data_IF_622561129863
#
_entry.id   IF_622561129863
#
_cell.length_a   1.000
_cell.length_b   1.000
_cell.length_c   1.000
_cell.angle_alpha   90.00
_cell.angle_beta   90.00
_cell.angle_gamma   90.00
#
_symmetry.space_group_name_H-M   'P 1'
#
loop_
_entity.id
_entity.type
_entity.pdbx_description
1 polymer ?
#
# COMPACT_ATOMS: atom_id res chain seq x y z
N UNK A 1 3.08 -3.22 -18.47
CA UNK A 1 1.87 -3.58 -18.58
C UNK A 1 0.96 -3.99 -17.44
N UNK A 2 -0.30 -3.43 -17.49
CA UNK A 2 -0.95 -3.27 -16.30
C UNK A 2 -1.48 -4.46 -15.58
N UNK A 3 -1.61 -4.35 -14.25
CA UNK A 3 -2.13 -5.99 -13.22
C UNK A 3 -3.29 -6.37 -14.28
N UNK A 4 -3.05 -7.95 -14.75
CA UNK A 4 -4.92 -8.34 -14.64
C UNK A 4 -5.67 -8.31 -13.34
N UNK A 5 -6.86 -7.95 -13.17
CA UNK A 5 -7.44 -7.94 -12.46
C UNK A 5 -8.03 -9.92 -12.37
N UNK A 6 -8.70 -10.20 -11.21
CA UNK A 6 -9.23 -11.22 -10.58
C UNK A 6 -8.91 -11.90 -9.51
N UNK A 7 -10.02 -12.52 -8.38
CA UNK A 7 -9.74 -12.88 -7.10
C UNK A 7 -8.82 -13.91 -7.10
N UNK A 8 -8.68 -14.49 -7.47
CA UNK A 8 -7.43 -15.87 -8.01
C UNK A 8 -6.15 -15.15 -7.93
N UNK A 9 -5.84 -14.08 -8.74
CA UNK A 9 -4.79 -13.41 -8.86
C UNK A 9 -4.28 -12.59 -7.80
N UNK A 10 -5.14 -12.14 -7.34
CA UNK A 10 -5.51 -11.32 -5.73
C UNK A 10 -4.99 -12.26 -4.70
N UNK A 11 -5.65 -13.57 -4.27
CA UNK A 11 -4.88 -14.33 -3.58
C UNK A 11 -3.70 -14.92 -3.44
N UNK A 12 -2.55 -15.08 -4.92
CA UNK A 12 -1.97 -15.19 -5.71
C UNK A 12 -0.89 -14.32 -5.04
N UNK A 13 -1.53 -13.13 -5.45
CA UNK A 13 0.03 -11.81 -4.79
C UNK A 13 -0.34 -11.86 -3.36
N UNK A 14 -1.15 -11.76 -2.71
CA UNK A 14 -1.43 -11.74 -1.43
C UNK A 14 -0.44 -13.23 -0.68
N UNK A 15 -0.67 -13.99 -1.14
CA UNK A 15 0.04 -15.50 -0.42
C UNK A 15 1.97 -15.24 -0.59
N UNK A 16 2.17 -14.70 -1.83
CA UNK A 16 3.65 -14.54 -2.62
C UNK A 16 3.84 -12.95 -1.58
N UNK A 17 3.02 -12.24 -1.75
CA UNK A 17 4.08 -11.43 -0.34
C UNK A 17 3.97 -11.98 0.73
N UNK A 18 2.79 -12.57 1.63
CA UNK A 18 3.05 -13.00 3.17
C UNK A 18 4.26 -13.85 3.61
N UNK A 19 4.18 -14.54 2.32
CA UNK A 19 5.12 -16.11 2.60
C UNK A 19 6.36 -15.85 1.91
N UNK A 20 6.78 -14.99 0.71
CA UNK A 20 7.69 -15.05 0.03
C UNK A 20 8.19 -13.95 -0.15
N UNK A 21 8.14 -12.75 -1.01
CA UNK A 21 8.48 -11.40 -1.06
C UNK A 21 8.62 -10.11 -0.53
N UNK A 22 7.68 -10.29 0.47
CA UNK A 22 7.63 -9.70 1.71
C UNK A 22 8.46 -9.30 2.55
N UNK A 23 9.39 -10.31 3.24
CA UNK A 23 10.31 -10.49 3.93
C UNK A 23 11.52 -9.27 3.89
N UNK A 24 11.65 -8.59 3.08
CA UNK A 24 12.10 -7.01 2.92
C UNK A 24 11.43 -5.70 3.36
N UNK A 25 9.94 -6.04 3.43
CA UNK A 25 9.10 -4.70 2.65
C UNK A 25 9.47 -3.73 3.66
N UNK A 26 9.46 -3.86 4.84
CA UNK A 26 9.72 -2.62 5.93
C UNK A 26 11.38 -1.61 5.51
N UNK A 27 12.16 -2.00 4.66
CA UNK A 27 12.96 -1.47 4.21
C UNK A 27 13.37 -0.93 3.08
N UNK A 28 12.96 -1.93 1.81
CA UNK A 28 12.80 -2.09 0.89
C UNK A 28 11.72 -1.18 0.29
N UNK A 29 10.37 -0.89 0.71
CA UNK A 29 9.39 -0.02 0.01
C UNK A 29 9.68 1.25 -0.10
N UNK A 30 10.99 1.67 0.33
CA UNK A 30 11.10 3.32 0.16
C UNK A 30 12.01 3.52 -1.10
N UNK A 31 12.88 2.60 -1.59
CA UNK A 31 13.15 2.78 -3.11
C UNK A 31 12.65 1.98 -3.99
N UNK A 32 12.21 3.36 -5.15
CA UNK A 32 11.49 2.65 -6.07
C UNK A 32 12.32 1.34 -7.15
N UNK A 33 13.44 1.45 -6.84
CA UNK A 33 13.82 -0.20 -7.72
C UNK A 33 13.75 -1.03 -6.93
N UNK A 34 13.58 -1.34 -5.39
CA UNK A 34 13.12 -2.74 -5.00
C UNK A 34 11.49 -2.29 -4.12
N UNK A 35 11.32 -1.42 -4.16
CA UNK A 35 10.03 -1.43 -4.06
C UNK A 35 8.45 -2.10 -4.96
N UNK A 36 8.78 -2.17 -5.92
CA UNK A 36 8.35 -2.98 -7.58
C UNK A 36 8.14 -3.96 -6.99
N UNK A 37 9.25 -4.88 -6.58
CA UNK A 37 9.07 -6.58 -5.78
C UNK A 37 8.75 -6.47 -4.63
N UNK A 38 9.05 -6.05 -3.71
CA UNK A 38 8.95 -5.97 -1.98
C UNK A 38 7.66 -5.31 -1.90
N UNK A 39 6.84 -4.75 -2.21
CA UNK A 39 5.71 -3.97 -1.88
C UNK A 39 4.65 -5.15 -2.12
N UNK A 40 3.27 -5.51 -1.66
CA UNK A 40 1.92 -6.09 -1.63
C UNK A 40 1.56 -6.46 -3.24
N UNK A 41 1.54 -5.36 -3.84
CA UNK A 41 0.82 -4.88 -5.12
C UNK A 41 -0.38 -5.32 -5.21
N UNK A 42 -1.15 -4.87 -4.04
CA UNK A 42 -2.95 -5.47 -3.74
C UNK A 42 -3.37 -4.34 -4.12
N UNK A 43 -2.78 -3.16 -4.18
CA UNK A 43 -3.56 -1.87 -4.34
C UNK A 43 -4.49 -1.72 -5.88
N UNK A 44 -4.63 -1.98 -6.45
CA UNK A 44 -5.67 -2.45 -7.55
C UNK A 44 -6.74 -3.51 -7.21
N UNK A 45 -6.30 -4.83 -6.50
CA UNK A 45 -7.04 -5.72 -6.03
C UNK A 45 -8.01 -5.39 -5.28
N UNK A 46 -7.52 -4.36 -4.24
CA UNK A 46 -8.44 -3.69 -3.18
C UNK A 46 -9.32 -3.09 -3.84
N UNK A 47 -9.30 -1.81 -4.95
CA UNK A 47 -9.63 -1.09 -5.32
C UNK A 47 -10.86 -1.40 -6.22
N UNK A 48 -10.51 -2.82 -6.57
CA UNK A 48 -11.76 -3.56 -7.67
C UNK A 48 -12.46 -4.37 -7.22
N UNK A 49 -12.26 -4.72 -6.05
CA UNK A 49 -12.87 -5.86 -4.99
C UNK A 49 -12.66 -6.75 -5.47
N UNK A 50 -11.50 -7.30 -6.26
CA UNK A 50 -11.05 -8.45 -5.92
C UNK A 50 -10.75 -9.48 -4.86
N UNK A 51 -10.16 -8.33 -4.06
CA UNK A 51 -9.68 -9.18 -2.52
C UNK A 51 -10.75 -7.90 -1.54
N UNK A 52 -11.20 -8.75 -0.15
CA UNK A 52 -11.40 -7.50 0.98
C UNK A 52 -10.32 -7.29 1.29
N UNK A 53 -10.53 -5.98 2.06
CA UNK A 53 -9.64 -5.85 3.15
C UNK A 53 -9.61 -6.22 4.51
N UNK A 54 -10.60 -7.08 4.76
CA UNK A 54 -10.55 -7.74 6.27
C UNK A 54 -10.19 -9.38 5.60
N UNK A 55 -10.18 -9.89 4.48
CA UNK A 55 -9.06 -11.43 3.96
C UNK A 55 -7.45 -10.94 3.79
N UNK A 56 -7.21 -9.61 3.29
CA UNK A 56 -5.74 -9.45 3.56
C UNK A 56 -5.54 -9.27 5.21
N UNK A 57 -6.11 -7.95 6.06
CA UNK A 57 -5.88 -8.46 7.22
C UNK A 57 -6.10 -9.94 7.76
N UNK A 58 -6.88 -10.51 7.68
CA UNK A 58 -6.53 -11.62 8.35
C UNK A 58 -5.43 -12.64 8.14
N UNK A 59 -5.51 -12.69 6.55
CA UNK A 59 -4.13 -13.49 6.65
C UNK A 59 -2.88 -13.53 6.68
N UNK A 60 -2.33 -11.59 6.84
CA UNK A 60 -1.71 -11.38 8.00
C UNK A 60 -1.63 -11.66 9.06
N UNK A 61 -2.46 -11.46 9.92
CA UNK A 61 -2.18 -11.74 11.00
C UNK A 61 -1.93 -13.10 11.43
N UNK A 62 -2.49 -13.75 10.25
CA UNK A 62 -2.43 -15.72 10.14
C UNK A 62 -0.81 -15.81 10.79
N UNK A 63 -0.49 -15.16 9.39
CA UNK A 63 1.03 -15.58 9.24
C UNK A 63 2.13 -14.70 9.78
N UNK A 64 1.08 -13.27 10.83
CA UNK A 64 2.55 -12.77 12.25
C UNK A 64 2.31 -13.92 13.18
N UNK A 65 0.93 -14.60 13.21
CA UNK A 65 1.12 -16.01 14.40
C UNK A 65 2.02 -16.99 13.90
N UNK A 66 2.07 -17.39 12.77
CA UNK A 66 2.57 -18.65 12.42
C UNK A 66 4.52 -18.19 12.36
N UNK A 67 4.66 -16.89 12.04
CA UNK A 67 6.36 -16.20 12.46
C UNK A 67 6.39 -16.56 13.82
N UNK A 68 5.61 -15.82 14.39
CA UNK A 68 5.73 -16.27 16.41
C UNK A 68 6.54 -17.39 16.76
N UNK A 69 5.34 -18.20 16.36
CA UNK A 69 4.85 -20.11 16.58
C UNK A 69 6.93 -20.47 15.68
N UNK A 70 6.88 -20.02 14.50
CA UNK A 70 8.06 -20.49 14.26
C UNK A 70 9.38 -20.03 15.15
N UNK A 71 9.55 -18.84 15.49
CA UNK A 71 10.46 -18.50 16.08
C UNK A 71 10.50 -18.86 17.95
N UNK A 72 9.39 -19.46 18.14
CA UNK A 72 9.42 -20.09 19.49
C UNK A 72 9.74 -21.60 19.23
N UNK A 73 9.38 -22.08 18.64
CA UNK A 73 9.68 -23.97 17.92
C UNK A 73 10.90 -23.61 17.59
N UNK A 74 11.84 -23.04 17.17
CA UNK A 74 13.46 -22.44 17.14
C UNK A 74 13.34 -23.13 15.24
N UNK A 75 12.33 -22.92 14.49
CA UNK A 75 12.31 -22.94 13.00
C UNK A 75 13.18 -22.12 12.62
N UNK A 76 14.00 -22.31 11.62
CA UNK A 76 14.97 -21.35 10.56
C UNK A 76 13.72 -20.57 9.80
N UNK A 77 13.64 -19.25 10.09
CA UNK A 77 13.27 -18.45 9.31
C UNK A 77 13.43 -16.83 9.50
N UNK A 78 14.07 -16.03 8.48
CA UNK A 78 14.09 -14.72 8.66
C UNK A 78 13.80 -13.73 9.50
N UNK A 79 14.39 -13.30 10.26
CA UNK A 79 14.10 -12.19 11.27
C UNK A 79 13.29 -11.18 11.12
N UNK A 80 13.43 -10.55 9.92
CA UNK A 80 12.89 -9.07 9.09
C UNK A 80 11.16 -9.70 8.69
N UNK A 81 10.74 -11.08 9.17
CA UNK A 81 8.92 -11.15 8.63
C UNK A 81 8.74 -10.47 9.71
N UNK A 82 8.79 -10.45 10.88
CA UNK A 82 8.16 -9.90 11.87
C UNK A 82 7.75 -8.53 11.67
N UNK A 83 9.16 -7.47 11.28
CA UNK A 83 9.32 -6.22 11.30
C UNK A 83 8.30 -5.92 10.20
N UNK A 84 8.70 -6.73 8.70
CA UNK A 84 8.00 -6.12 7.71
C UNK A 84 6.34 -6.47 7.80
N UNK A 85 5.70 -7.88 8.77
CA UNK A 85 4.45 -8.09 8.74
C UNK A 85 3.66 -6.95 9.42
N UNK A 86 4.35 -6.55 10.81
CA UNK A 86 4.03 -5.34 11.34
C UNK A 86 3.77 -4.25 10.63
N UNK A 87 5.09 -3.97 10.06
CA UNK A 87 4.89 -2.39 9.06
C UNK A 87 3.66 -2.70 7.91
N UNK A 88 3.31 -3.98 7.57
CA UNK A 88 2.33 -3.96 6.28
C UNK A 88 1.03 -3.93 7.00
N UNK A 89 0.83 -4.43 8.29
CA UNK A 89 -0.60 -3.96 8.80
C UNK A 89 -0.43 -2.60 9.17
N UNK A 90 0.75 -1.98 9.60
CA UNK A 90 0.07 -0.37 9.70
C UNK A 90 -0.18 0.32 8.93
N UNK A 91 0.33 -0.24 7.43
CA UNK A 91 -0.66 0.34 5.87
C UNK A 91 -1.99 -0.05 5.91
N UNK A 92 -2.48 -1.31 6.35
CA UNK A 92 -3.86 -1.77 6.83
C UNK A 92 -4.32 -0.90 7.42
N UNK A 93 -4.12 -0.05 8.56
CA UNK A 93 -4.61 0.64 9.25
C UNK A 93 -4.94 1.83 8.81
N UNK A 94 -3.77 1.86 7.86
CA UNK A 94 -3.79 3.76 6.71
C UNK A 94 -4.54 3.57 5.81
N UNK A 95 -5.00 2.48 5.47
CA UNK A 95 -5.87 2.50 3.95
C UNK A 95 -7.05 3.11 4.81
N UNK A 96 -7.72 1.98 6.32
CA UNK A 96 -9.32 2.45 6.66
C UNK A 96 -9.23 3.28 7.03
N UNK A 97 -7.68 4.28 7.40
CA UNK A 97 -8.15 5.55 7.82
C UNK A 97 -8.19 6.80 7.26
N UNK A 98 -7.59 6.46 6.09
CA UNK A 98 -7.83 7.46 4.93
C UNK A 98 -9.53 7.15 4.27
N UNK A 99 -9.81 6.28 4.00
CA UNK A 99 -11.41 5.65 3.58
C UNK A 99 -12.32 6.48 4.86
N UNK A 100 -12.00 6.33 6.47
CA UNK A 100 -12.64 7.04 7.33
C UNK A 100 -13.05 8.11 7.19
N UNK A 101 -11.72 9.37 6.62
CA UNK A 101 -11.22 10.22 6.82
C UNK A 101 -12.02 11.18 5.93
N UNK A 102 -11.84 10.41 4.62
CA UNK A 102 -13.09 10.76 3.29
C UNK A 102 -14.48 10.59 4.24
N UNK A 103 -15.17 9.28 4.24
CA UNK A 103 -16.45 9.26 4.46
C UNK A 103 -16.79 10.92 5.81
N UNK A 104 -16.01 11.15 6.46
CA UNK A 104 -16.24 12.15 7.73
C UNK A 104 -16.10 13.29 6.98
N UNK A 105 -15.27 13.82 6.27
CA UNK A 105 -15.26 15.05 5.05
C UNK A 105 -15.31 14.50 3.81
N UNK A 106 -16.54 14.25 3.53
CA UNK A 106 -16.30 14.13 1.38
C UNK A 106 -16.09 15.39 0.52
N UNK A 107 -16.29 16.62 1.37
CA UNK A 107 -16.00 17.82 0.57
C UNK A 107 -14.34 18.07 0.11
N UNK A 108 -13.63 17.01 0.75
CA UNK A 108 -11.78 16.83 0.20
C UNK A 108 -11.44 16.31 -1.07
N UNK A 109 -12.37 16.09 -1.53
CA UNK A 109 -12.40 15.75 -3.14
C UNK A 109 -12.52 16.85 -3.94
N UNK A 110 -13.28 17.70 -3.82
CA UNK A 110 -13.01 18.79 -4.39
C UNK A 110 -12.67 20.27 -3.46
N UNK A 111 -12.05 20.18 -2.39
CA UNK A 111 -12.34 21.40 -1.29
C UNK A 111 -10.84 21.36 -1.01
N UNK A 112 -9.90 22.20 -0.36
CA UNK A 112 -8.63 22.33 0.33
C UNK A 112 -9.27 21.42 2.00
N UNK A 113 -8.74 20.72 2.67
CA UNK A 113 -9.04 20.30 3.89
C UNK A 113 -9.02 21.39 4.54
N UNK A 114 -7.88 21.99 4.63
CA UNK A 114 -7.33 23.64 5.38
C UNK A 114 -8.03 24.51 4.68
N UNK A 115 -9.01 25.53 4.50
CA UNK A 115 -8.87 26.54 3.83
C UNK A 115 -7.91 28.06 3.81
N UNK A 116 -7.19 27.82 4.84
CA UNK A 116 -5.76 28.40 4.73
C UNK A 116 -4.93 28.10 3.54
N UNK A 117 -5.32 27.29 3.08
CA UNK A 117 -4.71 27.05 1.59
C UNK A 117 -4.94 28.08 0.02
N UNK A 118 -6.64 28.12 0.99
CA UNK A 118 -7.24 28.60 -0.72
C UNK A 118 -6.78 30.00 -1.40
N UNK A 119 -6.15 30.01 -2.85
CA UNK A 119 -5.83 31.21 -3.65
C UNK A 119 -4.49 30.87 -3.03
N UNK A 120 -3.44 30.26 -2.67
CA UNK A 120 -2.31 30.34 -2.62
C UNK A 120 -1.75 30.18 -3.83
N UNK A 121 -1.88 29.16 -5.18
CA UNK A 121 -1.44 28.91 -6.39
C UNK A 121 -2.24 29.15 -7.42
N UNK A 122 -3.46 28.85 -7.55
CA UNK A 122 -4.49 29.07 -8.02
C UNK A 122 -4.19 29.97 -9.17
N UNK A 123 -3.76 31.26 -9.41
CA UNK A 123 -3.46 32.20 -10.00
C UNK A 123 -1.92 31.75 -10.58
N UNK A 124 -1.64 31.33 -10.33
CA UNK A 124 -0.13 30.76 -10.72
C UNK A 124 0.18 29.20 -11.53
N UNK A 125 -0.95 28.50 -11.87
CA UNK A 125 -0.84 27.19 -12.71
C UNK A 125 -0.13 27.70 -14.16
N UNK A 126 0.64 26.50 -14.43
CA UNK A 126 1.53 26.79 -15.38
C UNK A 126 1.31 25.41 -16.11
N UNK A 127 0.41 25.72 -17.32
CA UNK A 127 -0.44 24.70 -18.12
C UNK A 127 1.13 23.64 -18.74
N UNK A 128 2.09 24.26 -19.27
CA UNK A 128 3.01 23.49 -19.61
C UNK A 128 3.63 23.17 -18.96
N UNK A 129 3.89 23.59 -17.74
CA UNK A 129 4.60 22.83 -16.81
C UNK A 129 4.27 21.40 -16.31
N UNK A 130 2.91 21.84 -15.76
CA UNK A 130 1.82 20.90 -15.69
C UNK A 130 1.88 19.37 -16.65
N UNK A 131 1.82 19.90 -18.17
CA UNK A 131 2.39 18.83 -19.53
C UNK A 131 3.21 17.82 -19.39
N UNK A 132 4.61 18.68 -18.92
CA UNK A 132 5.96 18.15 -18.53
C UNK A 132 5.52 17.37 -17.59
N UNK A 133 5.20 17.95 -16.85
CA UNK A 133 5.07 17.08 -15.53
C UNK A 133 3.93 15.29 -15.73
N UNK A 134 2.86 15.73 -16.48
CA UNK A 134 2.53 14.43 -17.25
C UNK A 134 2.96 13.27 -17.91
N UNK A 135 3.77 13.92 -18.54
CA UNK A 135 4.58 13.16 -19.71
C UNK A 135 5.73 12.61 -19.02
N UNK A 136 6.58 12.96 -17.90
CA UNK A 136 7.80 12.92 -16.99
C UNK A 136 8.47 13.55 -18.18
N UNK A 137 8.43 14.50 -18.38
CA UNK A 137 9.47 15.79 -18.93
C UNK A 137 9.70 16.72 -18.35
N UNK A 138 9.74 16.70 -16.77
CA UNK A 138 10.59 18.02 -16.47
C UNK A 138 11.95 18.68 -15.95
N UNK A 139 12.94 17.58 -16.89
CA UNK A 139 14.24 17.73 -16.55
C UNK A 139 14.94 18.45 -17.79
#
# INVERSE_FOLDING_TARGET
AAQKGGAKLAEETLHSFLVERGVGYRKEMSSPLTGEASCSRLSPYLAWGNISIREVFQSTRDRVMDVRYAKEEGRPLDKRWAQSLSSFEGRLRWHCHFMQKFEDEPAIEFENMNRAYDGLRENEFREDRFEAWCRGETG
#
